data_IF_946583000753
#
_entry.id   IF_946583000753
#
_cell.length_a   1.000
_cell.length_b   1.000
_cell.length_c   1.000
_cell.angle_alpha   90.00
_cell.angle_beta   90.00
_cell.angle_gamma   90.00
#
_symmetry.space_group_name_H-M   'P 1'
#
loop_
_entity.id
_entity.type
_entity.pdbx_description
1 polymer ?
#
# COMPACT_ATOMS: atom_id res chain seq x y z
N UNK A 1 0.47 -23.71 19.60
CA UNK A 1 1.10 -23.58 17.80
C UNK A 1 0.09 -22.64 16.99
N UNK A 2 0.42 -21.33 16.96
CA UNK A 2 0.04 -20.38 16.77
C UNK A 2 0.10 -21.10 14.61
N UNK A 3 -1.38 -20.98 14.25
CA UNK A 3 -1.25 -21.22 12.79
C UNK A 3 -0.58 -19.40 11.92
N UNK A 4 -0.01 -19.05 11.71
CA UNK A 4 0.34 -18.21 10.79
C UNK A 4 -0.71 -18.27 9.98
N UNK A 5 -1.95 -17.95 9.42
CA UNK A 5 -2.20 -17.58 7.78
C UNK A 5 -1.65 -16.50 7.74
N UNK A 6 -0.44 -16.59 6.58
CA UNK A 6 0.19 -15.82 5.87
C UNK A 6 -0.48 -15.22 4.81
N UNK A 7 -1.27 -14.22 4.51
CA UNK A 7 -1.26 -13.73 3.86
C UNK A 7 -0.91 -13.90 2.02
N UNK A 8 -1.93 -14.28 1.27
CA UNK A 8 -1.82 -14.61 -0.16
C UNK A 8 -0.87 -13.51 -0.89
N UNK A 9 0.43 -13.68 -1.23
CA UNK A 9 1.50 -12.76 -1.72
C UNK A 9 1.66 -13.09 -3.19
N UNK A 10 0.92 -12.32 -4.30
CA UNK A 10 1.28 -12.72 -5.76
C UNK A 10 1.92 -11.81 -6.17
N UNK A 11 3.22 -11.95 -6.58
CA UNK A 11 4.11 -11.14 -7.63
C UNK A 11 4.04 -11.56 -9.12
N UNK A 12 3.50 -10.35 -9.50
CA UNK A 12 3.16 -10.59 -11.12
C UNK A 12 4.06 -9.72 -12.00
N UNK A 13 5.05 -10.41 -12.15
CA UNK A 13 5.71 -9.56 -13.50
C UNK A 13 7.19 -10.35 -13.57
N UNK A 14 7.66 -10.86 -14.94
CA UNK A 14 8.83 -11.27 -15.07
C UNK A 14 10.18 -10.62 -14.49
N UNK A 15 9.94 -9.87 -14.38
CA UNK A 15 11.82 -9.06 -13.38
C UNK A 15 11.77 -9.29 -12.08
N UNK A 16 10.42 -9.71 -11.46
CA UNK A 16 10.74 -10.24 -9.88
C UNK A 16 10.87 -11.81 -9.61
N UNK A 17 10.70 -12.44 -10.63
CA UNK A 17 10.84 -13.94 -10.62
C UNK A 17 12.53 -14.71 -11.16
N UNK A 18 13.05 -13.28 -11.99
CA UNK A 18 14.51 -14.16 -12.00
C UNK A 18 15.42 -13.03 -11.64
N UNK A 19 15.01 -12.22 -10.33
CA UNK A 19 16.25 -12.02 -9.39
C UNK A 19 15.99 -12.31 -7.34
N UNK A 20 16.19 -13.47 -7.03
CA UNK A 20 15.91 -14.09 -6.05
C UNK A 20 16.12 -13.17 -4.75
N UNK A 21 17.04 -11.99 -5.02
CA UNK A 21 17.51 -11.12 -4.04
C UNK A 21 16.65 -9.90 -3.89
N UNK A 22 15.33 -9.84 -4.80
CA UNK A 22 14.50 -8.73 -4.92
C UNK A 22 13.62 -9.10 -4.67
N UNK A 23 13.33 -10.84 -4.63
CA UNK A 23 11.88 -11.20 -4.20
C UNK A 23 11.85 -11.09 -2.46
N UNK A 24 13.35 -11.85 -1.97
CA UNK A 24 13.98 -11.94 -0.33
C UNK A 24 13.30 -10.42 -0.47
N UNK A 25 13.92 -9.39 -0.72
CA UNK A 25 13.51 -7.91 0.11
C UNK A 25 12.18 -7.64 -0.67
N UNK A 26 11.51 -7.86 -0.80
CA UNK A 26 9.86 -7.48 -1.04
C UNK A 26 9.58 -8.25 -0.34
N UNK A 27 9.73 -9.21 0.32
CA UNK A 27 8.50 -10.15 1.51
C UNK A 27 9.36 -9.41 3.05
N UNK A 28 10.55 -9.20 2.88
CA UNK A 28 11.24 -8.36 4.21
C UNK A 28 10.74 -6.96 4.03
N UNK A 29 10.33 -6.46 3.19
CA UNK A 29 9.18 -5.05 3.72
C UNK A 29 7.92 -5.62 3.93
N UNK A 30 7.28 -6.61 3.53
CA UNK A 30 6.01 -6.96 3.58
C UNK A 30 5.40 -7.26 5.14
N UNK A 31 6.70 -6.88 5.74
CA UNK A 31 6.19 -7.71 7.09
C UNK A 31 6.24 -6.59 8.00
N UNK A 32 6.29 -5.09 7.33
CA UNK A 32 5.76 -4.04 8.06
C UNK A 32 4.22 -3.73 7.70
N UNK A 33 3.90 -4.42 7.38
CA UNK A 33 2.03 -4.30 7.16
C UNK A 33 1.77 -5.22 7.83
N UNK A 34 1.90 -6.61 8.39
CA UNK A 34 1.58 -6.95 9.53
C UNK A 34 0.40 -6.35 10.14
N UNK A 35 0.58 -5.26 11.14
CA UNK A 35 -0.62 -4.94 11.84
C UNK A 35 -1.95 -4.50 10.82
N UNK A 36 -1.65 -4.22 9.88
CA UNK A 36 -2.83 -3.32 8.78
C UNK A 36 -3.82 -4.82 7.90
N UNK A 37 -2.98 -5.75 8.07
CA UNK A 37 -3.18 -6.84 7.04
C UNK A 37 -4.41 -8.26 7.89
N UNK A 38 -4.83 -8.54 6.98
CA UNK A 38 -5.72 -10.05 7.82
C UNK A 38 -5.31 -11.37 6.91
N UNK A 39 -5.42 -12.76 7.68
CA UNK A 39 -4.87 -13.60 6.85
C UNK A 39 -5.79 -13.71 5.36
N UNK A 40 -6.76 -12.81 5.16
CA UNK A 40 -7.46 -13.10 3.95
C UNK A 40 -7.20 -11.78 2.85
N UNK A 41 -6.31 -11.32 3.33
CA UNK A 41 -5.25 -9.73 2.45
C UNK A 41 -4.35 -10.71 1.29
N UNK A 42 -4.81 -10.35 -0.08
CA UNK A 42 -4.34 -10.60 -0.70
C UNK A 42 -3.40 -9.49 -1.34
N UNK A 43 -1.82 -9.58 -1.66
CA UNK A 43 -0.80 -8.64 -1.27
C UNK A 43 -0.33 -8.94 -2.80
N UNK A 44 -0.36 -7.90 -3.97
CA UNK A 44 -0.04 -7.68 -5.33
C UNK A 44 1.65 -7.09 -5.34
N UNK A 45 2.09 -7.16 -5.89
CA UNK A 45 3.54 -6.41 -6.14
C UNK A 45 3.86 -6.69 -7.54
N UNK A 46 3.97 -5.56 -8.17
CA UNK A 46 3.92 -5.17 -9.47
C UNK A 46 4.81 -4.14 -10.40
N UNK A 47 5.92 -4.86 -11.32
CA UNK A 47 6.47 -3.42 -11.98
C UNK A 47 5.84 -3.04 -12.80
N UNK A 48 5.61 -1.31 -12.94
CA UNK A 48 4.90 -1.26 -14.13
C UNK A 48 5.69 0.12 -15.07
N UNK A 49 5.54 0.35 -16.31
CA UNK A 49 5.60 0.73 -17.18
C UNK A 49 5.76 2.30 -16.79
N UNK A 50 7.26 2.80 -16.59
CA UNK A 50 7.28 4.28 -16.10
C UNK A 50 7.02 5.26 -16.95
N UNK A 51 6.95 4.79 -18.61
CA UNK A 51 6.20 5.61 -19.69
C UNK A 51 4.90 6.07 -19.15
N UNK A 52 4.10 5.04 -18.95
CA UNK A 52 2.54 5.53 -18.16
C UNK A 52 2.68 6.66 -17.56
N UNK A 53 3.70 7.26 -16.72
CA UNK A 53 3.41 8.47 -15.90
C UNK A 53 3.22 9.41 -17.26
N UNK A 54 4.23 9.58 -17.96
CA UNK A 54 4.03 10.76 -18.92
C UNK A 54 3.10 11.12 -19.30
N UNK A 55 2.04 10.31 -19.84
CA UNK A 55 0.48 10.24 -19.61
C UNK A 55 -0.10 10.84 -18.65
N UNK A 56 0.29 10.94 -17.18
CA UNK A 56 -0.32 11.73 -16.81
C UNK A 56 0.43 12.94 -16.03
N UNK A 57 1.40 12.77 -16.36
CA UNK A 57 1.72 14.35 -16.43
C UNK A 57 1.16 15.23 -17.35
N UNK A 58 1.43 14.61 -18.55
CA UNK A 58 0.96 15.87 -19.28
C UNK A 58 -0.72 15.99 -19.18
N UNK A 59 -1.71 14.89 -18.56
CA UNK A 59 -2.79 15.65 -18.00
C UNK A 59 -2.92 16.41 -16.78
N UNK A 60 -1.82 16.47 -16.15
CA UNK A 60 -1.95 16.78 -14.30
C UNK A 60 -1.10 18.59 -15.04
N UNK A 61 -0.47 18.88 -16.35
CA UNK A 61 0.64 19.96 -16.71
C UNK A 61 1.32 19.78 -16.06
N UNK A 62 2.14 18.87 -15.86
CA UNK A 62 3.68 18.88 -14.61
C UNK A 62 4.68 18.35 -15.54
N UNK A 63 5.76 19.37 -15.74
CA UNK A 63 7.01 19.22 -16.77
C UNK A 63 7.58 17.77 -15.83
N UNK A 64 7.95 17.04 -17.37
CA UNK A 64 8.40 15.47 -17.35
C UNK A 64 9.54 15.32 -18.05
N UNK A 65 10.92 14.85 -17.93
CA UNK A 65 11.62 14.34 -18.60
C UNK A 65 11.45 12.60 -19.12
N UNK A 66 11.17 12.44 -20.38
CA UNK A 66 10.74 11.50 -20.88
C UNK A 66 11.92 10.35 -20.71
N UNK A 67 13.20 10.97 -21.27
CA UNK A 67 14.52 10.32 -21.54
C UNK A 67 14.62 9.85 -19.31
N UNK A 68 14.23 10.73 -18.52
CA UNK A 68 14.37 10.20 -17.54
C UNK A 68 13.41 9.20 -16.41
N UNK A 69 12.25 9.00 -16.93
CA UNK A 69 11.62 8.63 -16.81
C UNK A 69 11.92 7.16 -17.17
N UNK A 70 12.24 7.03 -18.56
CA UNK A 70 13.00 5.81 -18.96
C UNK A 70 14.06 4.81 -18.07
N UNK A 71 14.98 5.75 -17.37
CA UNK A 71 15.62 4.99 -16.10
C UNK A 71 15.06 4.41 -14.82
N UNK A 72 13.75 5.00 -14.67
CA UNK A 72 13.13 4.27 -13.45
C UNK A 72 12.69 3.38 -13.52
N UNK A 73 12.81 2.83 -12.57
CA UNK A 73 11.28 1.15 -11.62
C UNK A 73 10.06 2.17 -11.16
N UNK A 74 9.28 1.57 -11.37
CA UNK A 74 8.12 1.67 -11.31
C UNK A 74 7.08 0.90 -10.45
N UNK A 75 7.12 0.82 -9.02
CA UNK A 75 6.93 -0.92 -8.46
C UNK A 75 5.55 -0.50 -7.67
N UNK A 76 4.59 -1.44 -7.96
CA UNK A 76 3.45 -0.79 -7.22
C UNK A 76 3.20 -1.92 -6.44
N UNK A 77 2.36 -1.84 -5.12
CA UNK A 77 1.94 -2.66 -4.28
C UNK A 77 0.81 -2.29 -3.72
N UNK A 78 -0.38 -3.81 -4.01
CA UNK A 78 -1.71 -3.08 -3.78
C UNK A 78 -2.01 -4.37 -2.48
N UNK A 79 -2.78 -3.68 -1.97
CA UNK A 79 -3.28 -5.00 -1.01
C UNK A 79 -5.10 -4.92 -0.85
N UNK A 80 -5.48 -5.68 -1.41
CA UNK A 80 -6.67 -6.23 -1.57
C UNK A 80 -7.62 -7.43 -0.52
N UNK A 81 -8.41 -6.94 0.58
CA UNK A 81 -9.37 -7.35 1.76
C UNK A 81 -10.60 -7.51 1.58
N UNK A 82 -11.31 -8.18 0.92
CA UNK A 82 -12.90 -8.73 0.00
C UNK A 82 -12.90 -7.47 -0.78
N UNK A 83 -13.57 -6.33 -0.85
CA UNK A 83 -14.02 -5.54 -1.91
C UNK A 83 -12.99 -4.34 -1.49
N UNK A 84 -12.26 -3.96 -0.62
CA UNK A 84 -11.42 -3.07 -0.27
C UNK A 84 -9.91 -2.98 -1.19
N UNK A 85 -9.98 -2.29 -2.05
CA UNK A 85 -8.57 -2.03 -2.30
C UNK A 85 -7.74 -0.94 -2.05
N UNK A 86 -6.32 -0.83 -1.26
CA UNK A 86 -5.65 0.24 -1.36
C UNK A 86 -4.69 -0.30 -2.03
N UNK A 87 -3.68 0.68 -2.47
CA UNK A 87 -2.43 0.71 -3.83
C UNK A 87 -1.55 2.18 -3.39
N UNK A 88 -0.21 1.71 -3.74
CA UNK A 88 1.19 3.05 -3.87
C UNK A 88 2.21 2.80 -4.75
N UNK A 89 2.30 3.69 -5.29
CA UNK A 89 3.71 2.88 -6.48
C UNK A 89 4.60 4.05 -5.70
N UNK A 90 5.68 3.17 -6.25
CA UNK A 90 7.39 3.82 -6.37
C UNK A 90 7.90 3.92 -7.28
N UNK A 91 8.53 5.29 -7.48
CA UNK A 91 9.18 5.20 -8.79
C UNK A 91 10.76 5.79 -8.52
N UNK A 92 11.95 5.22 -8.43
CA UNK A 92 13.59 4.99 -8.59
C UNK A 92 13.70 4.56 -9.43
N UNK A 93 15.58 4.92 -9.78
CA UNK A 93 16.72 4.35 -10.62
C UNK A 93 17.06 3.37 -10.28
N UNK A 94 16.81 2.91 -8.65
CA UNK A 94 16.76 1.44 -8.46
C UNK A 94 15.37 0.76 -7.41
N UNK A 95 15.59 -0.45 -8.05
CA UNK A 95 14.30 -0.94 -7.98
C UNK A 95 14.22 -1.19 -6.41
N UNK A 96 15.16 -1.52 -5.18
CA UNK A 96 15.17 -1.71 -4.22
C UNK A 96 14.50 -0.17 -3.71
N UNK A 97 14.77 1.04 -4.22
CA UNK A 97 14.13 2.11 -3.59
C UNK A 97 13.05 1.96 -4.49
N UNK A 98 12.41 1.87 -5.39
CA UNK A 98 11.08 1.75 -5.71
C UNK A 98 10.16 1.66 -5.13
N UNK A 99 10.50 -0.06 -4.12
CA UNK A 99 9.49 -0.85 -3.15
C UNK A 99 9.68 -0.24 -2.16
N UNK A 100 10.32 0.62 -1.74
CA UNK A 100 10.94 0.88 -0.23
C UNK A 100 9.96 2.12 -0.65
N UNK A 101 10.13 2.95 -1.48
CA UNK A 101 8.91 4.52 -1.62
C UNK A 101 7.30 3.78 -1.62
N UNK A 102 7.40 2.91 -2.62
CA UNK A 102 5.94 1.96 -2.61
C UNK A 102 5.01 1.99 -1.50
N UNK A 103 5.91 1.01 -0.68
CA UNK A 103 5.73 0.76 0.43
C UNK A 103 5.63 1.62 1.42
N UNK A 104 6.30 2.99 1.86
CA UNK A 104 6.05 3.94 2.71
C UNK A 104 5.06 4.74 2.39
N UNK A 105 4.77 5.08 0.95
CA UNK A 105 3.41 5.54 0.76
C UNK A 105 2.02 4.75 1.20
N UNK A 106 2.31 3.65 0.86
CA UNK A 106 1.17 2.41 1.52
C UNK A 106 1.06 2.35 3.21
N UNK A 107 1.76 2.58 3.82
CA UNK A 107 1.97 2.84 5.20
C UNK A 107 1.04 3.79 5.36
N UNK A 108 1.31 5.17 5.10
CA UNK A 108 1.21 6.75 5.27
C UNK A 108 -0.65 6.61 4.60
N UNK A 109 -0.71 6.07 3.97
CA UNK A 109 -2.40 5.43 3.72
C UNK A 109 -3.25 4.64 4.59
N UNK A 110 -2.37 3.65 5.06
CA UNK A 110 -3.35 2.66 5.56
C UNK A 110 -3.10 3.73 6.93
N UNK A 111 -2.12 4.38 7.76
CA UNK A 111 -2.28 4.63 9.14
C UNK A 111 -3.33 5.93 9.03
N UNK A 112 -3.10 6.48 8.38
CA UNK A 112 -4.57 7.84 7.89
C UNK A 112 -6.21 7.10 7.61
N UNK A 113 -6.13 5.49 7.35
CA UNK A 113 -6.94 5.04 7.14
C UNK A 113 -7.35 4.63 8.42
N UNK A 114 -6.56 4.11 9.36
CA UNK A 114 -7.09 3.67 10.75
C UNK A 114 -7.33 4.88 11.80
N UNK A 115 -6.57 5.74 11.44
CA UNK A 115 -6.70 6.75 12.58
C UNK A 115 -8.12 7.55 12.17
N UNK A 116 -8.93 7.56 11.05
CA UNK A 116 -10.11 7.88 10.65
C UNK A 116 -10.88 6.88 11.21
N UNK A 117 -10.59 5.51 10.72
CA UNK A 117 -11.61 5.29 11.68
C UNK A 117 -11.84 4.84 13.14
N UNK A 118 -10.92 4.88 13.74
CA UNK A 118 -10.61 5.05 15.45
C UNK A 118 -11.45 6.59 15.82
N UNK A 119 -10.98 7.52 15.18
CA UNK A 119 -11.82 8.88 15.64
C UNK A 119 -12.97 8.88 15.63
N UNK A 120 -13.72 7.72 14.39
CA UNK A 120 -15.00 7.65 14.24
C UNK A 120 -15.73 6.83 15.05
N UNK A 121 -15.20 5.83 15.81
CA UNK A 121 -15.25 4.98 16.61
C UNK A 121 -15.44 5.93 18.53
N UNK A 122 -14.57 6.69 18.33
CA UNK A 122 -14.65 7.64 19.68
C UNK A 122 -16.08 8.51 19.80
N UNK A 123 -15.97 8.61 18.73
CA UNK A 123 -16.99 9.78 18.01
C UNK A 123 -18.22 9.34 18.70
N UNK A 124 -18.84 8.04 18.08
CA UNK A 124 -19.73 7.60 18.74
C UNK A 124 -20.05 6.53 20.11
N UNK A 125 -18.72 6.50 20.62
CA UNK A 125 -18.55 6.41 21.88
C UNK A 125 -19.22 7.00 22.97
N UNK A 126 -18.58 8.59 22.47
CA UNK A 126 -19.12 9.34 23.35
C UNK A 126 -20.75 9.99 22.95
N UNK A 127 -21.06 9.90 22.09
CA UNK A 127 -22.22 10.21 21.75
C UNK A 127 -23.56 9.09 22.45
N UNK A 128 -22.99 7.96 22.43
CA UNK A 128 -23.50 7.00 23.21
C UNK A 128 -23.87 6.99 24.74
N UNK A 129 -22.82 7.85 25.45
CA UNK A 129 -22.65 8.03 26.44
C UNK A 129 -23.27 9.12 26.91
N UNK A 130 -23.66 10.32 25.63
CA UNK A 130 -23.92 11.52 25.97
C UNK A 130 -25.62 11.14 25.96
N UNK A 131 -26.47 10.25 25.35
CA UNK A 131 -27.52 9.84 25.32
C UNK A 131 -27.53 8.88 26.35
N UNK A 132 -26.77 7.84 27.00
CA UNK A 132 -27.14 7.40 28.47
C UNK A 132 -27.17 7.82 29.23
N UNK A 133 -27.05 9.07 29.81
CA UNK A 133 -26.58 10.45 30.16
C UNK A 133 -28.13 11.20 30.52
N UNK A 134 -28.44 11.47 29.35
CA UNK A 134 -29.88 11.92 29.82
C UNK A 134 -31.27 11.68 29.88
N UNK A 135 -31.15 10.08 30.35
CA UNK A 135 -32.00 9.37 30.71
C UNK A 135 -32.51 9.05 32.51
N UNK A 136 -31.52 10.22 33.21
CA UNK A 136 -31.25 10.22 34.72
C UNK A 136 -31.88 11.70 34.92
N UNK A 137 -33.61 12.33 34.85
CA UNK A 137 -33.76 12.70 35.13
C UNK A 137 -35.33 12.57 35.30
#
# INVERSE_FOLDING_TARGET
MSNLLTPAIDLVEDLLEDTPEVKSYVYQQLTEFEPYITPETIIEVISKDPKKLALQFEAEGKDFDMKNLRSHYRMSITLTDGEARVSAEGLDRNIFAAIRKAKEILLKKLIAIQDKVVSQQERNMAIHQALQNTMIH
#
